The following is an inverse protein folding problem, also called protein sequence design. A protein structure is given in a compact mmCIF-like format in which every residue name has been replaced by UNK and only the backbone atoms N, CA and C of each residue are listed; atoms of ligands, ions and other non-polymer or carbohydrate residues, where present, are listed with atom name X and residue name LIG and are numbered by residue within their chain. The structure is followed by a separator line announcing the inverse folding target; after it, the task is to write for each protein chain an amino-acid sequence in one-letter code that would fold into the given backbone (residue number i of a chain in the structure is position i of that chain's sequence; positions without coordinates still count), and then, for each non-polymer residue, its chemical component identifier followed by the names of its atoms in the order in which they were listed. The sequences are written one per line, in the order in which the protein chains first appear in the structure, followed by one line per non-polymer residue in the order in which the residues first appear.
data_IF_705587960277
#
_entry.id   IF_705587960277
#
_cell.length_a   1.000
_cell.length_b   1.000
_cell.length_c   1.000
_cell.angle_alpha   90.00
_cell.angle_beta   90.00
_cell.angle_gamma   90.00
#
_symmetry.space_group_name_H-M   'P 1'
#
loop_
_entity.id
_entity.type
_entity.pdbx_description
1 polymer ?
#
# COMPACT_ATOMS: atom_id res chain seq x y z
N UNK A 1 16.03 -18.46 11.42
CA UNK A 1 15.87 -18.81 10.07
C UNK A 1 16.08 -17.07 9.20
N UNK A 2 16.94 -17.64 8.23
CA UNK A 2 17.72 -16.25 7.61
C UNK A 2 16.09 -15.41 6.96
N UNK A 3 15.81 -14.28 7.38
CA UNK A 3 14.56 -13.25 6.67
C UNK A 3 14.46 -13.33 5.29
N UNK A 4 13.60 -13.20 4.56
CA UNK A 4 13.35 -13.45 3.21
C UNK A 4 13.72 -12.32 2.47
N UNK A 5 14.71 -11.98 1.75
CA UNK A 5 14.94 -11.08 1.14
C UNK A 5 13.81 -9.86 0.09
N UNK A 6 13.78 -8.73 0.69
CA UNK A 6 12.61 -8.07 -0.11
C UNK A 6 13.36 -6.87 -1.23
N UNK A 7 12.44 -6.93 -1.84
CA UNK A 7 12.54 -5.65 -2.91
C UNK A 7 11.63 -4.72 -3.61
N UNK A 8 11.92 -3.77 -2.60
CA UNK A 8 10.61 -2.76 -3.00
C UNK A 8 10.48 -1.88 -4.43
N UNK A 9 9.85 -1.82 -5.30
CA UNK A 9 9.71 -0.97 -6.16
C UNK A 9 8.67 -0.06 -6.09
N UNK A 10 9.02 1.28 -6.39
CA UNK A 10 8.15 2.12 -6.06
C UNK A 10 7.23 2.70 -4.19
N UNK A 11 8.24 2.52 -4.00
CA UNK A 11 8.60 2.34 -2.49
C UNK A 11 7.88 3.30 -1.69
N UNK A 12 7.41 4.52 -2.16
CA UNK A 12 6.86 5.70 -1.48
C UNK A 12 7.56 5.65 -0.09
N UNK A 13 6.49 6.01 0.98
CA UNK A 13 6.81 6.01 2.28
C UNK A 13 7.01 4.32 2.84
N UNK A 14 6.95 3.62 2.22
CA UNK A 14 6.95 1.52 2.78
C UNK A 14 5.91 1.31 3.07
N UNK A 15 4.81 1.86 2.71
CA UNK A 15 3.70 1.20 3.37
C UNK A 15 3.44 -0.49 3.27
N UNK A 16 4.02 -1.00 2.24
CA UNK A 16 3.55 -2.05 2.07
C UNK A 16 5.20 -3.04 2.80
N UNK A 17 6.38 -2.25 2.43
CA UNK A 17 7.67 -2.57 3.06
C UNK A 17 7.15 -3.19 4.40
N UNK A 18 6.74 -1.95 5.76
CA UNK A 18 6.33 -2.11 6.97
C UNK A 18 5.30 -3.21 6.65
N UNK A 19 4.29 -3.56 5.97
CA UNK A 19 3.33 -4.17 6.41
C UNK A 19 4.16 -5.90 6.01
N UNK A 20 4.93 -6.06 5.36
CA UNK A 20 5.68 -7.11 4.75
C UNK A 20 6.84 -7.81 6.19
N UNK A 21 7.28 -6.56 6.70
CA UNK A 21 8.09 -6.91 7.96
C UNK A 21 7.52 -7.14 9.07
N UNK A 22 6.34 -6.60 9.41
CA UNK A 22 5.45 -6.13 10.87
C UNK A 22 5.55 -5.62 11.46
N UNK A 23 6.04 -6.33 12.60
CA UNK A 23 6.34 -5.61 14.25
C UNK A 23 5.62 -4.18 14.14
N UNK A 24 4.73 -3.58 13.90
CA UNK A 24 4.26 -2.26 13.69
C UNK A 24 2.82 -2.44 14.88
N UNK A 25 2.50 -1.31 15.28
CA UNK A 25 1.09 -1.00 16.27
C UNK A 25 -0.51 -1.10 15.37
N UNK A 26 -1.56 -2.20 15.64
CA UNK A 26 -2.70 -1.95 15.36
C UNK A 26 -3.35 -2.04 16.46
N UNK A 27 -5.14 -1.51 15.77
CA UNK A 27 -6.20 -1.64 16.73
C UNK A 27 -6.35 -2.76 17.00
N UNK A 28 -6.77 -3.69 18.20
CA UNK A 28 -7.05 -4.69 18.01
C UNK A 28 -8.71 -5.06 17.47
N UNK A 29 -9.50 -3.98 17.21
CA UNK A 29 -10.79 -4.31 16.34
C UNK A 29 -10.33 -4.31 14.89
N UNK A 30 -9.14 -4.39 14.46
CA UNK A 30 -8.92 -4.70 13.00
C UNK A 30 -7.81 -6.10 12.89
N UNK A 31 -7.70 -6.58 13.75
CA UNK A 31 -7.43 -8.41 14.27
C UNK A 31 -8.22 -9.28 14.66
N UNK A 32 -8.29 -10.42 13.93
CA UNK A 32 -9.04 -11.72 13.66
C UNK A 32 -8.72 -12.51 15.28
N UNK A 33 -9.84 -12.98 15.90
CA UNK A 33 -9.40 -13.81 16.98
C UNK A 33 -8.20 -14.43 17.43
N UNK A 34 -7.78 -15.32 16.24
CA UNK A 34 -6.79 -15.86 16.41
C UNK A 34 -5.32 -15.66 16.14
N UNK A 35 -5.53 -14.48 15.51
CA UNK A 35 -4.23 -13.59 15.96
C UNK A 35 -4.35 -12.66 17.28
N UNK A 36 -5.55 -12.41 17.95
CA UNK A 36 -5.54 -11.65 19.34
C UNK A 36 -5.19 -12.73 19.99
N UNK A 37 -5.35 -13.83 20.17
CA UNK A 37 -4.72 -15.24 21.26
C UNK A 37 -3.14 -15.00 21.12
N UNK A 38 -2.21 -14.64 19.95
CA UNK A 38 -0.96 -14.40 20.33
C UNK A 38 -0.57 -13.30 21.37
N UNK A 39 -1.64 -12.29 21.63
CA UNK A 39 -1.56 -11.27 22.62
C UNK A 39 -1.51 -11.65 24.17
N UNK A 40 -1.28 -11.58 25.23
CA UNK A 40 -2.00 -11.29 26.65
C UNK A 40 -3.02 -10.96 26.87
N UNK A 41 -4.03 -11.78 27.36
CA UNK A 41 -5.47 -11.26 27.32
C UNK A 41 -5.59 -10.10 28.26
N UNK A 42 -5.30 -10.11 29.70
CA UNK A 42 -5.10 -8.44 30.28
C UNK A 42 -4.74 -7.45 29.72
N UNK A 43 -4.34 -7.00 28.39
CA UNK A 43 -3.72 -5.67 28.00
C UNK A 43 -4.82 -5.06 27.82
N UNK A 44 -5.18 -3.89 28.61
CA UNK A 44 -5.97 -2.79 28.71
C UNK A 44 -6.50 -1.99 27.48
N UNK A 45 -5.26 -1.99 26.84
CA UNK A 45 -4.65 -0.72 25.57
C UNK A 45 -5.54 -1.45 24.19
N UNK A 46 -6.17 -0.97 23.93
CA UNK A 46 -6.85 -1.48 22.40
C UNK A 46 -5.89 -1.16 21.34
N UNK A 47 -4.78 -1.55 21.12
CA UNK A 47 -3.87 -1.46 20.54
C UNK A 47 -2.68 -1.88 21.37
N UNK A 48 -2.37 -3.08 19.83
CA UNK A 48 -1.15 -3.77 20.19
C UNK A 48 0.08 -4.14 19.49
N UNK A 49 0.77 -4.28 19.54
CA UNK A 49 2.02 -4.61 18.74
C UNK A 49 1.97 -6.08 17.39
N UNK A 50 2.23 -6.33 16.68
CA UNK A 50 1.94 -6.75 14.96
C UNK A 50 3.08 -7.75 15.80
N UNK A 51 3.04 -9.27 15.39
CA UNK A 51 4.20 -10.19 15.14
C UNK A 51 5.48 -9.37 14.35
N UNK A 52 7.02 -9.14 14.18
CA UNK A 52 7.30 -9.03 12.66
C UNK A 52 6.89 -10.75 11.69
N UNK A 53 6.99 -10.36 10.69
CA UNK A 53 7.51 -11.57 9.73
C UNK A 53 9.15 -11.82 9.27
N UNK A 54 8.87 -12.54 8.71
CA UNK A 54 10.32 -13.24 8.53
C UNK A 54 10.92 -12.87 7.22
N UNK A 55 10.33 -11.29 6.44
CA UNK A 55 10.78 -10.54 5.59
C UNK A 55 11.82 -9.09 5.92
N UNK A 56 12.62 -9.23 5.25
CA UNK A 56 13.66 -8.06 5.36
C UNK A 56 13.79 -7.23 3.72
N UNK A 57 13.59 -5.81 3.84
CA UNK A 57 13.62 -5.04 2.97
C UNK A 57 14.82 -4.87 2.55
N UNK A 58 15.62 -5.18 1.51
CA UNK A 58 17.22 -5.06 1.47
C UNK A 58 17.15 -4.48 -0.19
N UNK A 59 16.45 -3.83 -0.14
CA UNK A 59 16.62 -2.89 -1.57
C UNK A 59 15.07 -2.30 -1.64
N UNK A 60 15.29 -0.96 -1.80
CA UNK A 60 13.78 -0.15 -1.90
C UNK A 60 14.26 0.99 -2.88
N UNK A 61 12.99 1.90 -3.92
CA UNK A 61 13.76 2.90 -4.91
C UNK A 61 12.51 3.54 -4.92
N UNK A 62 12.36 5.10 -5.13
CA UNK A 62 11.33 5.45 -5.59
C UNK A 62 12.09 7.15 -5.91
N UNK A 63 11.51 8.06 -7.07
CA UNK A 63 11.59 8.83 -7.29
C UNK A 63 11.45 10.44 -6.37
N UNK A 64 10.56 9.71 -5.49
CA UNK A 64 9.94 11.18 -4.75
C UNK A 64 11.09 11.21 -3.19
N UNK A 65 11.80 12.28 -3.17
CA UNK A 65 12.83 12.54 -2.01
C UNK A 65 11.77 12.46 -0.76
N UNK A 66 10.37 13.16 -0.54
CA UNK A 66 9.89 13.53 0.59
C UNK A 66 9.32 11.71 1.15
N UNK A 67 9.30 10.94 -0.12
CA UNK A 67 9.27 9.56 0.46
C UNK A 67 10.17 8.92 1.33
N UNK A 68 11.34 9.34 0.17
CA UNK A 68 12.62 8.76 1.11
C UNK A 68 12.58 8.88 2.64
N UNK A 69 12.34 10.82 2.97
CA UNK A 69 12.86 10.83 3.77
C UNK A 69 11.59 10.29 4.92
N UNK A 70 10.51 10.10 5.14
CA UNK A 70 9.52 9.36 5.57
C UNK A 70 10.29 8.08 5.80
N UNK A 71 10.26 7.30 4.50
CA UNK A 71 10.65 5.90 4.94
C UNK A 71 12.44 5.61 5.37
N UNK A 72 13.37 6.57 5.74
CA UNK A 72 14.08 6.59 6.73
C UNK A 72 14.39 6.95 7.84
N UNK A 73 13.27 7.61 8.34
CA UNK A 73 12.86 8.23 9.77
C UNK A 73 12.02 7.26 10.29
N UNK A 74 11.52 6.17 9.83
CA UNK A 74 10.81 4.98 10.29
C UNK A 74 11.72 3.49 10.73
N UNK A 75 12.21 3.49 9.33
CA UNK A 75 13.12 2.37 8.85
C UNK A 75 14.10 2.12 10.06
N UNK A 76 15.22 3.63 10.43
CA UNK A 76 16.62 3.65 10.71
C UNK A 76 16.29 3.48 12.77
N UNK A 77 14.93 3.25 13.30
CA UNK A 77 14.43 3.25 14.60
C UNK A 77 14.88 1.50 14.51
N UNK A 78 14.41 0.49 13.48
CA UNK A 78 14.37 -0.81 13.31
C UNK A 78 15.36 -1.38 13.41
N UNK A 79 16.15 -1.00 12.11
CA UNK A 79 17.79 -1.67 12.29
C UNK A 79 18.58 -0.27 11.09
N UNK A 80 19.55 -1.05 10.48
CA UNK A 80 20.62 -0.07 9.64
C UNK A 80 19.68 -0.19 8.67
N UNK A 81 19.80 0.60 7.69
CA UNK A 81 18.98 0.89 6.19
C UNK A 81 20.48 1.28 5.33
N UNK A 82 21.38 1.59 5.71
CA UNK A 82 22.48 1.97 5.35
C UNK A 82 22.66 1.24 3.39
N UNK A 83 22.35 2.24 2.26
CA UNK A 83 22.25 1.64 1.10
C UNK A 83 21.14 1.33 0.63
N UNK A 84 19.87 0.74 1.46
CA UNK A 84 19.05 0.04 1.16
C UNK A 84 17.79 1.05 0.32
N UNK A 85 17.28 2.26 0.77
CA UNK A 85 16.64 3.04 0.04
C UNK A 85 17.72 3.81 -1.17
N UNK A 86 16.92 4.24 -2.23
CA UNK A 86 17.58 4.64 -3.38
C UNK A 86 16.58 5.59 -4.21
N UNK A 87 17.29 6.68 -4.37
CA UNK A 87 16.22 7.93 -4.45
C UNK A 87 16.72 7.89 -5.89
N UNK A 88 15.82 6.94 -6.76
CA UNK A 88 16.25 6.93 -8.07
C UNK A 88 15.02 6.09 -8.86
N UNK A 89 14.87 6.73 -10.00
CA UNK A 89 14.14 5.86 -11.28
C UNK A 89 14.41 4.29 -11.27
N UNK A 90 12.87 3.25 -11.33
CA UNK A 90 12.95 2.20 -12.14
C UNK A 90 13.89 1.95 -12.93
N UNK A 91 13.66 2.79 -13.86
CA UNK A 91 14.13 3.13 -15.49
C UNK A 91 15.92 2.84 -15.38
N UNK A 92 15.95 3.85 -14.79
CA UNK A 92 17.44 4.01 -14.36
C UNK A 92 18.31 3.15 -13.52
N UNK A 93 17.74 2.09 -12.50
CA UNK A 93 18.16 1.04 -11.67
C UNK A 93 18.10 0.03 -12.87
N UNK A 94 16.88 -0.02 -13.71
CA UNK A 94 17.11 -1.27 -14.90
C UNK A 94 17.89 -1.07 -15.52
N UNK A 95 18.65 -0.04 -16.11
CA UNK A 95 19.33 0.09 -17.27
C UNK A 95 21.00 -0.13 -16.37
N UNK A 96 21.16 0.59 -15.45
CA UNK A 96 22.36 0.46 -14.65
C UNK A 96 22.93 -1.28 -14.44
N UNK A 97 21.59 -2.13 -14.23
CA UNK A 97 21.55 -3.78 -14.05
C UNK A 97 22.23 -4.54 -15.19
N UNK A 98 21.49 -3.67 -16.27
CA UNK A 98 21.98 -4.31 -17.65
C UNK A 98 22.96 -3.95 -17.91
N UNK A 99 23.46 -2.73 -17.54
CA UNK A 99 24.85 -2.35 -18.38
C UNK A 99 25.85 -2.58 -17.33
N UNK A 100 25.48 -3.37 -16.50
CA UNK A 100 27.02 -4.35 -15.84
C UNK A 100 27.71 -2.95 -14.46
N UNK A 101 26.77 -2.25 -14.72
CA UNK A 101 27.41 -1.34 -13.59
C UNK A 101 26.42 -1.06 -12.20
N UNK A 102 25.53 -1.86 -11.89
CA UNK A 102 25.07 -2.48 -11.19
C UNK A 102 24.53 -3.78 -10.47
N UNK A 103 24.80 -4.26 -9.62
CA UNK A 103 24.85 -5.29 -8.63
C UNK A 103 24.12 -5.73 -7.78
N UNK A 104 22.66 -6.24 -7.83
CA UNK A 104 21.73 -5.96 -6.48
C UNK A 104 22.29 -6.87 -5.58
N UNK A 105 22.54 -6.67 -4.39
CA UNK A 105 23.71 -7.18 -3.29
C UNK A 105 23.59 -8.77 -2.77
N UNK A 106 21.77 -8.74 -2.42
CA UNK A 106 21.13 -9.95 -2.18
C UNK A 106 20.67 -10.80 -2.78
N UNK A 107 20.45 -12.21 -3.09
CA UNK A 107 19.45 -12.67 -3.83
C UNK A 107 18.16 -12.31 -3.26
N UNK A 108 16.93 -12.06 -4.10
CA UNK A 108 15.83 -11.54 -3.95
C UNK A 108 14.99 -12.35 -4.07
N UNK A 109 14.26 -12.93 -2.51
CA UNK A 109 12.81 -13.94 -2.62
C UNK A 109 11.46 -13.02 -3.22
N UNK A 110 11.39 -12.05 -2.80
CA UNK A 110 9.88 -11.40 -2.88
C UNK A 110 10.09 -9.86 -3.57
N UNK A 111 9.83 -9.78 -4.63
CA UNK A 111 9.59 -7.80 -5.30
C UNK A 111 8.11 -7.36 -5.13
N UNK A 112 8.04 -6.38 -3.81
CA UNK A 112 7.06 -5.35 -4.27
C UNK A 112 7.13 -4.26 -5.15
N UNK A 113 6.02 -3.79 -5.71
CA UNK A 113 6.03 -2.72 -5.67
C UNK A 113 4.03 -2.01 -6.48
N UNK A 114 4.00 -0.95 -6.49
CA UNK A 114 2.91 -0.26 -6.06
C UNK A 114 3.53 1.07 -7.43
N UNK A 115 3.30 0.60 -9.07
CA UNK A 115 3.17 1.14 -10.21
C UNK A 115 2.38 2.44 -10.07
N UNK A 116 3.03 3.74 -10.75
CA UNK A 116 2.12 4.82 -10.87
C UNK A 116 0.33 4.67 -11.26
N UNK A 117 -0.43 5.16 -10.49
CA UNK A 117 -1.72 5.00 -11.54
C UNK A 117 -2.48 6.06 -12.11
N UNK A 118 -1.75 7.10 -12.12
CA UNK A 118 -2.70 8.37 -12.34
C UNK A 118 -3.16 8.47 -13.42
N UNK A 119 -2.37 7.73 -14.45
CA UNK A 119 -2.62 7.51 -16.22
C UNK A 119 -4.21 6.35 -16.04
N UNK A 120 -4.36 5.16 -14.82
CA UNK A 120 -5.06 4.52 -14.74
C UNK A 120 -6.37 5.08 -13.94
N UNK A 121 -6.43 5.82 -13.34
CA UNK A 121 -7.25 6.52 -12.41
C UNK A 121 -8.15 7.17 -12.90
N UNK A 122 -9.68 6.61 -12.35
CA UNK A 122 -10.86 7.18 -12.42
C UNK A 122 -10.48 8.90 -12.38
N UNK A 123 -9.62 9.55 -11.61
CA UNK A 123 -9.53 10.86 -11.57
C UNK A 123 -8.27 11.73 -12.14
N UNK A 124 -7.78 10.30 -12.84
CA UNK A 124 -6.76 11.35 -13.71
C UNK A 124 -7.11 11.54 -15.13
N UNK A 125 -6.20 11.00 -16.32
CA UNK A 125 -6.55 11.64 -17.25
C UNK A 125 -7.02 10.67 -18.30
N UNK A 126 -6.74 9.24 -17.53
CA UNK A 126 -7.05 7.78 -18.27
C UNK A 126 -6.27 7.29 -19.41
N UNK A 127 -4.86 8.27 -19.88
CA UNK A 127 -4.66 7.91 -21.12
C UNK A 127 -3.40 6.77 -20.79
N UNK A 128 -3.66 5.61 -19.65
CA UNK A 128 -2.83 4.49 -19.88
C UNK A 128 -1.79 4.61 -20.27
N UNK A 129 -1.44 3.83 -21.16
CA UNK A 129 -0.06 3.37 -21.37
C UNK A 129 0.59 4.41 -22.49
N UNK A 130 -0.21 5.58 -22.86
CA UNK A 130 0.18 6.73 -23.61
C UNK A 130 0.22 7.89 -22.85
N UNK A 131 0.99 7.94 -21.47
CA UNK A 131 0.94 9.15 -20.45
C UNK A 131 2.05 9.65 -21.59
N UNK A 132 1.68 11.46 -20.72
CA UNK A 132 2.41 12.29 -21.46
C UNK A 132 3.48 12.72 -20.43
N UNK A 133 3.78 12.06 -19.14
CA UNK A 133 4.56 12.38 -18.37
C UNK A 133 6.01 11.15 -18.27
N UNK A 134 7.31 11.73 -18.37
CA UNK A 134 8.57 11.22 -17.87
C UNK A 134 8.12 9.98 -16.74
N UNK A 135 9.22 8.84 -16.51
CA UNK A 135 9.69 8.08 -15.85
C UNK A 135 10.08 8.82 -14.36
N UNK A 136 10.46 10.04 -14.35
CA UNK A 136 11.31 10.79 -13.07
C UNK A 136 10.10 11.84 -13.07
N UNK A 137 9.20 11.23 -12.85
CA UNK A 137 7.95 11.62 -11.99
C UNK A 137 6.90 12.70 -12.92
N UNK A 138 6.72 14.15 -12.61
CA UNK A 138 5.90 14.95 -12.89
C UNK A 138 6.57 15.94 -14.09
N UNK A 139 8.06 15.91 -14.57
CA UNK A 139 8.25 16.43 -16.02
C UNK A 139 7.37 15.63 -17.07
N UNK A 140 7.21 17.14 -18.05
CA UNK A 140 6.78 16.85 -19.11
C UNK A 140 7.58 15.89 -20.51
N UNK A 141 7.23 15.17 -20.65
CA UNK A 141 8.21 14.14 -22.20
C UNK A 141 9.08 15.46 -23.03
N UNK A 142 9.70 15.55 -23.26
CA UNK A 142 10.54 16.71 -23.68
C UNK A 142 10.03 15.96 -25.75
N UNK A 143 9.43 16.81 -26.63
CA UNK A 143 9.28 16.08 -27.66
C UNK A 143 10.06 16.58 -28.60
N UNK A 144 11.09 15.23 -28.97
CA UNK A 144 12.03 14.89 -29.70
C UNK A 144 12.47 13.49 -29.67
N UNK A 145 12.35 12.92 -28.45
CA UNK A 145 13.19 11.72 -28.39
C UNK A 145 11.72 10.33 -29.12
N UNK A 146 12.49 10.22 -30.23
CA UNK A 146 11.57 9.16 -31.11
C UNK A 146 10.88 8.10 -30.36
N UNK A 147 11.23 7.75 -29.07
CA UNK A 147 10.92 6.10 -28.45
C UNK A 147 10.03 7.26 -26.84
N UNK A 148 9.06 8.05 -27.35
CA UNK A 148 8.27 8.01 -26.33
C UNK A 148 7.67 7.04 -25.57
N UNK A 149 7.51 5.62 -26.11
CA UNK A 149 6.57 4.98 -25.29
C UNK A 149 7.16 3.96 -24.42
N UNK A 150 7.95 3.85 -24.08
CA UNK A 150 8.69 3.00 -23.02
C UNK A 150 9.05 3.48 -21.98
N UNK A 151 9.94 4.56 -22.16
CA UNK A 151 10.26 5.45 -20.81
C UNK A 151 9.07 6.38 -19.96
N UNK A 152 7.77 6.16 -20.30
CA UNK A 152 6.75 7.58 -19.64
C UNK A 152 6.17 6.14 -18.99
N UNK A 153 5.54 7.22 -17.90
CA UNK A 153 4.84 6.89 -16.60
C UNK A 153 4.10 5.55 -17.16
N UNK A 154 3.27 5.46 -17.40
CA UNK A 154 2.23 4.98 -17.66
C UNK A 154 2.48 3.00 -18.41
N UNK A 155 3.97 3.25 -19.20
CA UNK A 155 4.84 2.08 -18.78
C UNK A 155 6.05 1.42 -18.23
N UNK A 156 5.43 2.11 -17.09
CA UNK A 156 6.32 1.95 -15.62
C UNK A 156 5.84 0.37 -15.03
N UNK A 157 4.91 0.11 -15.33
CA UNK A 157 4.47 -1.71 -15.18
C UNK A 157 5.78 -2.39 -15.74
N UNK A 158 6.23 -2.32 -17.19
CA UNK A 158 7.08 -2.85 -17.81
C UNK A 158 8.48 -2.92 -17.06
N UNK A 159 9.21 -1.30 -16.74
CA UNK A 159 10.15 -1.41 -16.00
C UNK A 159 9.90 -2.49 -14.72
N UNK A 160 9.19 -2.47 -14.12
CA UNK A 160 8.94 -3.54 -13.12
C UNK A 160 8.92 -4.71 -13.64
N UNK A 161 8.48 -5.53 -14.41
CA UNK A 161 8.79 -6.70 -15.29
C UNK A 161 10.17 -7.25 -15.56
N UNK A 162 11.23 -5.75 -15.91
CA UNK A 162 12.11 -6.12 -16.07
C UNK A 162 13.13 -5.91 -15.07
N UNK A 163 12.80 -5.31 -13.96
CA UNK A 163 13.75 -5.81 -12.88
C UNK A 163 12.92 -7.16 -11.97
N UNK A 164 12.00 -7.32 -12.14
CA UNK A 164 11.80 -8.79 -11.87
C UNK A 164 12.92 -9.88 -13.00
N UNK A 165 12.80 -9.62 -14.21
CA UNK A 165 13.57 -10.40 -15.03
C UNK A 165 14.83 -10.61 -14.67
N UNK A 166 15.21 -9.35 -14.24
CA UNK A 166 16.61 -9.47 -13.84
C UNK A 166 17.14 -10.09 -12.60
N UNK A 167 15.90 -9.83 -11.22
CA UNK A 167 16.49 -10.82 -9.94
C UNK A 167 15.93 -11.74 -9.97
N UNK A 168 15.01 -12.17 -11.13
CA UNK A 168 14.38 -13.46 -10.84
C UNK A 168 13.91 -13.98 -9.24
N UNK A 169 13.14 -13.38 -8.79
CA UNK A 169 12.54 -13.62 -6.89
C UNK A 169 11.53 -14.52 -7.44
N UNK A 170 11.31 -15.45 -6.32
CA UNK A 170 10.33 -16.72 -6.23
C UNK A 170 9.05 -16.24 -6.19
N UNK A 171 8.83 -14.94 -5.96
CA UNK A 171 7.46 -14.48 -6.18
C UNK A 171 7.39 -12.45 -5.99
N UNK A 172 6.33 -12.37 -7.17
CA UNK A 172 6.15 -10.71 -6.62
C UNK A 172 4.80 -10.44 -6.60
N UNK A 173 4.86 -9.48 -5.83
CA UNK A 173 3.40 -8.64 -5.54
C UNK A 173 3.21 -7.02 -6.38
N UNK A 174 2.31 -7.27 -7.32
CA UNK A 174 1.97 -5.82 -8.23
C UNK A 174 1.17 -5.06 -7.82
N UNK A 175 0.96 -3.52 -6.82
CA UNK A 175 0.26 -3.20 -6.74
C UNK A 175 -0.97 -2.23 -8.02
N UNK A 176 -1.62 -1.95 -8.21
CA UNK A 176 -2.46 -0.21 -8.63
C UNK A 176 -3.85 -0.64 -8.45
N UNK A 177 -4.65 0.83 -8.59
CA UNK A 177 -5.73 1.64 -8.31
C UNK A 177 -6.86 0.71 -9.00
N UNK A 178 -8.31 -0.11 -8.72
CA UNK A 178 -9.44 -1.00 -9.41
C UNK A 178 -9.82 0.01 -10.32
N UNK A 179 -9.11 1.28 -11.38
CA UNK A 179 -9.54 1.53 -12.71
C UNK A 179 -8.77 1.42 -13.34
N UNK A 180 -7.60 0.22 -13.42
CA UNK A 180 -6.71 -0.37 -14.40
C UNK A 180 -7.30 -1.56 -15.06
N UNK A 181 -8.53 -2.27 -13.79
CA UNK A 181 -9.07 -3.40 -14.46
C UNK A 181 -10.20 -3.07 -15.52
N UNK A 182 -10.63 -1.97 -15.24
CA UNK A 182 -11.97 -1.31 -16.00
C UNK A 182 -11.19 -0.26 -17.34
N UNK A 183 -10.18 -0.15 -17.29
CA UNK A 183 -9.70 0.21 -18.75
C UNK A 183 -8.95 -0.81 -19.75
N UNK A 184 -10.13 -1.30 -20.90
CA UNK A 184 -9.73 -1.86 -21.76
C UNK A 184 -8.95 -3.23 -21.39
N UNK A 185 -8.06 -3.49 -22.14
CA UNK A 185 -7.36 -4.59 -21.82
C UNK A 185 -6.10 -5.02 -21.17
N UNK A 186 -6.16 -4.02 -20.43
CA UNK A 186 -4.85 -3.17 -19.59
C UNK A 186 -4.70 -4.67 -18.59
N UNK A 187 -5.79 -5.09 -17.64
CA UNK A 187 -5.56 -6.31 -17.04
C UNK A 187 -4.67 -7.20 -17.66
N UNK A 188 -5.43 -7.54 -18.82
CA UNK A 188 -4.54 -8.81 -19.55
C UNK A 188 -3.50 -8.82 -20.13
N UNK A 189 -3.18 -7.44 -20.71
CA UNK A 189 -1.72 -7.39 -21.27
C UNK A 189 -0.65 -7.06 -19.69
N UNK A 190 -0.75 -6.38 -19.08
CA UNK A 190 -0.06 -6.38 -17.86
C UNK A 190 0.28 -8.00 -17.34
N UNK A 191 -0.53 -8.37 -16.86
CA UNK A 191 -0.99 -10.32 -16.72
C UNK A 191 0.29 -11.40 -17.99
N UNK A 192 -0.45 -10.58 -18.78
CA UNK A 192 0.42 -11.35 -20.05
C UNK A 192 2.22 -11.06 -20.43
N UNK A 193 2.19 -10.17 -19.75
CA UNK A 193 3.30 -9.61 -19.58
C UNK A 193 4.56 -9.94 -18.90
N UNK A 194 4.02 -9.98 -17.52
CA UNK A 194 4.29 -10.63 -16.15
C UNK A 194 4.74 -11.91 -16.44
N UNK A 195 3.67 -13.15 -17.15
CA UNK A 195 3.80 -14.29 -17.35
C UNK A 195 4.89 -14.83 -18.10
N UNK A 196 5.30 -13.81 -19.21
CA UNK A 196 6.43 -13.89 -20.45
C UNK A 196 7.94 -13.35 -19.93
N UNK A 197 8.03 -13.71 -18.32
CA UNK A 197 8.94 -13.31 -18.22
C UNK A 197 10.04 -14.32 -18.32
N UNK A 198 11.39 -14.11 -18.25
CA UNK A 198 12.70 -15.06 -18.76
C UNK A 198 12.54 -16.11 -18.06
N UNK A 199 12.91 -17.76 -19.12
CA UNK A 199 13.11 -19.03 -18.08
C UNK A 199 11.69 -19.88 -18.73
N UNK A 200 11.22 -19.88 -17.48
CA UNK A 200 10.12 -21.00 -17.94
C UNK A 200 9.03 -19.94 -17.53
N UNK A 201 8.91 -18.25 -17.11
CA UNK A 201 8.23 -17.28 -17.10
C UNK A 201 7.68 -17.46 -15.54
N UNK A 202 6.75 -16.67 -15.64
CA UNK A 202 5.49 -17.16 -14.06
C UNK A 202 4.50 -17.11 -13.84
N UNK A 203 4.06 -18.45 -13.34
CA UNK A 203 2.44 -18.23 -13.07
C UNK A 203 1.71 -16.88 -12.41
N UNK A 204 0.92 -16.62 -13.33
CA UNK A 204 0.34 -15.21 -12.60
C UNK A 204 -1.08 -15.65 -12.10
N UNK A 205 -1.14 -15.46 -10.55
CA UNK A 205 -2.27 -15.92 -10.07
C UNK A 205 -3.39 -15.39 -10.86
N UNK A 206 -4.86 -15.90 -10.95
CA UNK A 206 -5.42 -15.13 -11.26
C UNK A 206 -6.08 -13.88 -10.41
N UNK A 207 -6.14 -11.99 -11.35
CA UNK A 207 -6.20 -11.54 -10.37
C UNK A 207 -6.95 -10.91 -9.55
N UNK A 208 -6.84 -10.44 -8.63
CA UNK A 208 -8.24 -9.77 -7.35
C UNK A 208 -8.46 -8.74 -7.27
N UNK A 209 -8.90 -7.78 -7.21
CA UNK A 209 -9.28 -6.88 -6.38
C UNK A 209 -9.82 -6.52 -4.96
N UNK A 210 -8.62 -6.54 -4.10
CA UNK A 210 -8.29 -6.59 -2.74
C UNK A 210 -9.42 -5.20 -2.28
N UNK A 211 -10.67 -5.40 -1.74
CA UNK A 211 -11.21 -4.08 -0.62
C UNK A 211 -10.64 -4.49 0.64
N UNK A 212 -10.03 -3.31 0.91
CA UNK A 212 -9.15 -3.26 2.75
C UNK A 212 -10.13 -3.38 3.51
N UNK A 213 -11.29 -2.89 3.44
CA UNK A 213 -12.20 -3.19 4.65
C UNK A 213 -12.56 -4.85 5.28
N UNK A 214 -12.42 -5.49 3.74
CA UNK A 214 -12.24 -7.12 4.25
C UNK A 214 -11.16 -7.51 5.10
N UNK A 215 -10.35 -6.93 5.05
CA UNK A 215 -9.08 -6.82 5.68
C UNK A 215 -8.33 -6.33 7.12
N UNK A 216 -9.94 -6.05 7.65
CA UNK A 216 -9.27 -5.46 8.91
C UNK A 216 -9.46 -3.89 9.21
N UNK A 217 -8.96 -3.15 7.72
CA UNK A 217 -8.81 -1.76 7.73
C UNK A 217 -9.73 -0.88 7.67
N UNK A 218 -9.78 0.23 8.46
CA UNK A 218 -11.02 1.11 8.38
C UNK A 218 -11.13 2.33 7.30
N UNK A 219 -10.87 1.68 6.26
CA UNK A 219 -11.05 2.15 5.12
C UNK A 219 -11.58 1.67 3.45
N UNK A 220 -12.45 2.57 2.98
CA UNK A 220 -13.27 1.94 1.70
C UNK A 220 -12.08 1.81 0.89
N UNK A 221 -10.90 1.62 1.02
CA UNK A 221 -9.87 1.24 -0.17
C UNK A 221 -10.10 0.27 -1.18
N UNK A 222 -9.66 0.02 -2.60
CA UNK A 222 -9.74 -0.98 -3.51
C UNK A 222 -8.44 -1.00 -3.99
N UNK A 223 -7.97 -2.16 -4.57
CA UNK A 223 -6.63 -2.17 -4.83
C UNK A 223 -6.62 -3.57 -5.63
N UNK A 224 -6.02 -3.45 -7.07
CA UNK A 224 -5.98 -4.90 -7.97
C UNK A 224 -4.98 -5.13 -7.42
N UNK A 225 -4.43 -6.44 -6.79
CA UNK A 225 -2.70 -7.17 -6.69
C UNK A 225 -2.78 -8.20 -8.19
N UNK A 226 -1.24 -7.84 -8.49
CA UNK A 226 -0.94 -9.10 -9.17
C UNK A 226 -0.09 -9.79 -8.93
N UNK A 227 -0.01 -11.20 -8.64
CA UNK A 227 0.41 -12.30 -7.83
C UNK A 227 1.83 -13.17 -8.70
N UNK A 228 2.77 -13.05 -8.83
CA UNK A 228 3.81 -14.35 -10.19
C UNK A 228 4.53 -15.15 -9.11
N UNK A 229 4.13 -16.10 -9.70
CA UNK A 229 5.16 -17.09 -8.64
C UNK A 229 5.95 -17.76 -10.29
N UNK A 230 7.46 -17.86 -9.68
CA UNK A 230 8.52 -18.32 -10.25
C UNK A 230 8.20 -19.40 -10.66
N UNK A 231 8.11 -20.04 -11.95
CA UNK A 231 7.84 -21.73 -12.22
C UNK A 231 9.06 -22.60 -11.89
N UNK A 232 10.21 -22.19 -11.88
CA UNK A 232 11.38 -22.73 -11.97
C UNK A 232 11.93 -22.95 -10.34
N UNK A 233 10.85 -22.10 -9.26
CA UNK A 233 11.04 -22.02 -8.09
C UNK A 233 10.40 -23.01 -7.57
N UNK A 234 8.99 -23.52 -7.82
CA UNK A 234 8.12 -23.96 -7.27
C UNK A 234 8.63 -25.51 -7.57
N UNK A 235 7.99 -25.95 -6.11
CA UNK A 235 7.76 -27.85 -5.89
C UNK A 235 7.24 -28.25 -7.09
N UNK A 236 7.87 -29.79 -7.63
CA UNK A 236 7.58 -30.02 -8.59
C UNK A 236 5.91 -30.59 -8.61
N UNK A 237 4.95 -31.28 -7.25
CA UNK A 237 3.46 -31.20 -7.01
C UNK A 237 2.82 -30.08 -7.53
N UNK A 238 3.54 -29.10 -7.14
CA UNK A 238 2.65 -27.35 -6.85
C UNK A 238 2.68 -26.98 -8.81
N UNK A 239 4.23 -27.44 -9.36
CA UNK A 239 4.20 -26.90 -11.01
C UNK A 239 3.23 -27.90 -11.69
N UNK A 240 3.34 -29.43 -11.45
CA UNK A 240 2.31 -30.24 -12.20
C UNK A 240 0.58 -30.05 -12.29
N UNK A 241 0.44 -29.81 -10.66
CA UNK A 241 -1.19 -29.02 -10.50
C UNK A 241 -1.16 -27.99 -11.01
N UNK A 242 -0.58 -26.46 -11.19
CA UNK A 242 -0.58 -25.85 -12.07
C UNK A 242 -1.11 -26.45 -13.76
N UNK A 243 -0.30 -27.18 -14.51
CA UNK A 243 0.11 -27.44 -15.50
C UNK A 243 -0.89 -28.57 -16.10
N UNK A 244 -1.76 -29.05 -14.84
CA UNK A 244 -3.17 -30.28 -15.10
C UNK A 244 -4.13 -29.08 -14.98
N UNK A 245 -4.73 -28.18 -14.04
CA UNK A 245 -5.74 -27.42 -13.88
C UNK A 245 -5.44 -26.13 -14.17
N UNK A 246 -4.89 -25.48 -14.66
CA UNK A 246 -4.31 -23.72 -14.76
C UNK A 246 -4.45 -23.18 -14.32
N UNK A 247 -4.22 -23.26 -12.49
CA UNK A 247 -4.40 -22.98 -11.54
C UNK A 247 -3.85 -23.57 -9.56
N UNK A 248 -3.64 -22.87 -8.90
CA UNK A 248 -3.41 -23.28 -7.92
C UNK A 248 -3.86 -24.34 -7.38
N UNK A 249 -3.61 -25.22 -6.16
CA UNK A 249 -4.10 -25.34 -5.19
C UNK A 249 -4.51 -24.68 -4.37
N UNK A 250 -6.46 -24.98 -3.88
CA UNK A 250 -7.10 -24.04 -3.16
C UNK A 250 -6.35 -23.66 -1.88
N UNK A 251 -5.46 -24.42 -1.26
CA UNK A 251 -4.83 -24.37 -0.10
C UNK A 251 -3.77 -23.49 -0.15
N UNK A 252 -3.24 -22.93 -0.91
CA UNK A 252 -1.88 -22.43 -2.03
C UNK A 252 -2.42 -20.96 -2.62
N UNK A 253 -3.70 -20.97 -2.39
CA UNK A 253 -4.02 -19.60 -2.76
C UNK A 253 -3.14 -18.43 -1.49
N UNK A 254 -2.02 -17.49 -2.63
CA UNK A 254 -1.31 -16.84 -1.76
C UNK A 254 -1.43 -15.05 -1.31
N UNK A 255 -3.18 -15.12 -1.78
CA UNK A 255 -4.22 -14.06 -1.37
C UNK A 255 -4.86 -14.16 -0.11
N UNK A 256 -4.21 -13.23 0.96
CA UNK A 256 -5.51 -13.79 2.24
C UNK A 256 -6.96 -14.16 2.23
N UNK A 257 -7.11 -14.31 2.96
CA UNK A 257 -8.68 -14.75 3.53
C UNK A 257 -9.56 -13.33 3.97
N UNK A 258 -10.51 -13.44 3.24
CA UNK A 258 -11.19 -12.33 4.02
C UNK A 258 -11.29 -12.20 5.56
N UNK A 259 -11.10 -11.41 5.97
CA UNK A 259 -11.77 -11.91 7.76
C UNK A 259 -12.26 -10.44 8.38
N UNK A 260 -13.20 -9.26 7.59
CA UNK A 260 -13.99 -8.38 7.97
C UNK A 260 -15.29 -8.60 7.15
N UNK A 261 -16.29 -8.35 7.54
CA UNK A 261 -17.31 -7.95 6.37
C UNK A 261 -18.87 -7.06 6.98
N UNK A 262 -20.09 -7.49 6.34
CA UNK A 262 -21.34 -7.33 7.20
C UNK A 262 -21.35 -9.28 7.10
N UNK A 263 -21.41 -8.78 8.75
CA UNK A 263 -21.91 -10.34 9.07
C UNK A 263 -23.42 -11.03 8.32
N UNK A 264 -23.64 -11.70 7.51
CA UNK A 264 -24.73 -12.65 7.36
C UNK A 264 -24.65 -13.81 8.43
N UNK A 265 -26.28 -14.52 7.81
CA UNK A 265 -26.01 -15.82 9.17
C UNK A 265 -25.13 -17.19 8.85
N UNK A 266 -24.19 -17.04 7.52
CA UNK A 266 -23.42 -17.69 7.18
C UNK A 266 -21.96 -17.38 7.62
N UNK A 267 -21.54 -16.33 7.44
CA UNK A 267 -20.29 -15.77 7.52
C UNK A 267 -19.77 -15.74 8.59
N UNK A 268 -18.49 -16.41 8.85
CA UNK A 268 -17.86 -16.43 9.94
C UNK A 268 -16.64 -15.31 10.27
N UNK A 269 -17.07 -14.28 9.83
CA UNK A 269 -16.75 -12.58 9.46
C UNK A 269 -16.71 -11.76 10.62
N UNK A 270 -15.80 -11.35 11.17
CA UNK A 270 -15.54 -10.22 11.79
C UNK A 270 -16.36 -9.04 11.59
N UNK A 271 -17.04 -8.05 12.21
CA UNK A 271 -17.42 -6.36 12.06
C UNK A 271 -16.59 -5.62 11.21
N UNK A 272 -16.72 -5.12 10.64
CA UNK A 272 -16.01 -4.26 9.40
C UNK A 272 -15.51 -2.81 10.53
N UNK A 273 -14.04 -2.58 10.46
CA UNK A 273 -13.31 -1.34 11.24
C UNK A 273 -13.32 -0.63 10.92
N UNK A 274 -14.24 0.76 11.94
CA UNK A 274 -14.48 1.67 11.73
C UNK A 274 -13.85 2.95 12.41
N UNK A 275 -13.77 3.72 11.87
CA UNK A 275 -13.38 5.75 12.27
C UNK A 275 -13.06 5.59 13.83
N UNK A 276 -14.28 5.21 14.44
CA UNK A 276 -13.94 5.67 15.75
C UNK A 276 -12.61 4.60 16.18
N UNK A 277 -13.27 3.56 16.09
CA UNK A 277 -11.86 2.62 16.74
C UNK A 277 -10.16 3.31 16.16
N UNK A 278 -10.31 3.73 14.87
CA UNK A 278 -8.93 4.18 14.55
C UNK A 278 -8.55 5.43 15.12
N UNK A 279 -9.60 6.38 15.55
CA UNK A 279 -9.21 7.52 15.94
C UNK A 279 -9.35 7.48 17.75
N UNK A 280 -9.27 6.08 18.29
CA UNK A 280 -9.08 6.10 19.75
C UNK A 280 -7.85 6.68 20.01
N UNK A 281 -8.37 7.20 21.02
CA UNK A 281 -6.83 7.96 22.22
C UNK A 281 -6.03 9.29 21.22
N UNK A 282 -6.66 9.65 20.11
CA UNK A 282 -6.33 11.03 19.98
C UNK A 282 -7.23 12.30 20.26
N UNK A 283 -6.25 13.01 20.64
CA UNK A 283 -6.55 13.92 21.28
C UNK A 283 -6.83 15.32 20.13
N UNK A 284 -7.51 16.36 20.12
CA UNK A 284 -7.68 17.44 19.20
C UNK A 284 -6.51 18.01 19.45
N UNK A 285 -6.34 18.63 17.75
CA UNK A 285 -4.91 19.14 17.25
C UNK A 285 -5.05 20.28 18.49
N UNK A 286 -5.27 20.95 19.55
CA UNK A 286 -4.90 22.05 20.27
C UNK A 286 -4.42 21.35 21.65
N UNK A 287 -3.97 20.11 21.68
CA UNK A 287 -4.11 19.75 22.93
C UNK A 287 -2.90 18.05 22.43
N UNK A 288 -2.55 18.09 21.28
CA UNK A 288 -1.78 17.18 20.88
C UNK A 288 -0.52 17.55 21.04
N UNK A 289 0.39 16.43 20.95
CA UNK A 289 1.56 17.35 20.96
C UNK A 289 2.72 16.34 19.85
N UNK A 290 1.64 15.61 18.85
CA UNK A 290 1.90 15.27 17.97
C UNK A 290 1.92 16.18 16.61
N UNK A 291 2.87 16.47 15.94
CA UNK A 291 2.92 17.01 15.04
C UNK A 291 2.06 16.69 13.90
N UNK A 292 1.85 15.66 13.11
CA UNK A 292 1.00 14.84 12.28
C UNK A 292 -0.54 15.18 13.31
N UNK A 293 -0.87 14.72 14.12
CA UNK A 293 -2.25 15.53 14.52
C UNK A 293 -3.01 16.99 14.87
N UNK A 294 -1.61 17.82 14.96
CA UNK A 294 -1.85 18.98 14.99
C UNK A 294 -1.81 19.36 13.42
N UNK A 295 -1.98 19.16 12.22
CA UNK A 295 -1.87 19.61 10.94
C UNK A 295 -2.79 18.96 10.67
N UNK A 296 -3.76 19.88 10.25
CA UNK A 296 -5.15 19.48 9.32
C UNK A 296 -5.38 20.70 8.26
N UNK A 297 -6.07 20.21 7.09
CA UNK A 297 -6.38 21.01 5.59
C UNK A 297 -7.21 22.46 6.58
N UNK A 298 -6.90 23.88 6.00
CA UNK A 298 -7.72 24.55 6.31
C UNK A 298 -8.78 25.23 4.53
N UNK A 299 -8.60 24.13 4.11
CA UNK A 299 -9.59 25.06 3.13
C UNK A 299 -11.32 24.67 3.39
N UNK A 300 -11.71 26.10 3.22
CA UNK A 300 -13.30 25.87 3.08
C UNK A 300 -13.92 25.63 2.40
N UNK A 301 -13.74 24.35 1.63
CA UNK A 301 -14.65 24.15 0.56
C UNK A 301 -15.73 22.96 1.39
N UNK A 302 -17.23 23.50 1.00
CA UNK A 302 -17.92 22.57 1.56
C UNK A 302 -19.17 22.16 0.78
N UNK A 303 -19.04 21.81 -0.45
CA UNK A 303 -19.96 21.13 -1.16
C UNK A 303 -19.87 19.72 -1.29
N UNK A 304 -20.52 19.38 -1.08
CA UNK A 304 -21.02 17.57 -0.77
C UNK A 304 -20.88 17.07 -2.27
N UNK A 305 -20.92 17.76 -3.33
CA UNK A 305 -20.61 17.02 -4.79
C UNK A 305 -19.36 17.32 -5.02
N UNK A 306 -18.48 18.45 -4.43
CA UNK A 306 -16.84 18.10 -4.89
C UNK A 306 -16.37 17.01 -3.51
N UNK A 307 -15.15 16.74 -4.39
CA UNK A 307 -14.06 15.84 -3.37
C UNK A 307 -13.40 16.34 -1.92
N UNK A 308 -13.69 15.55 -1.03
CA UNK A 308 -13.41 16.17 -0.14
C UNK A 308 -14.06 17.20 0.55
N UNK A 309 -15.12 17.31 0.46
CA UNK A 309 -16.34 18.22 0.72
C UNK A 309 -17.55 17.56 1.88
N UNK A 310 -17.33 16.52 1.92
CA UNK A 310 -18.11 15.90 3.13
C UNK A 310 -17.58 15.58 4.49
N UNK A 311 -18.69 15.24 5.21
CA UNK A 311 -18.17 14.62 6.77
C UNK A 311 -17.85 13.17 6.29
N UNK A 312 -16.87 12.53 7.63
CA UNK A 312 -16.92 11.35 7.58
C UNK A 312 -18.37 10.89 8.61
N UNK A 313 -18.43 9.18 8.37
CA UNK A 313 -18.76 8.87 9.70
C UNK A 313 -18.14 8.01 10.55
N UNK A 314 -18.43 8.19 12.02
CA UNK A 314 -17.16 7.61 12.60
C UNK A 314 -17.70 6.01 13.11
N UNK A 315 -18.77 5.72 12.69
CA UNK A 315 -19.44 4.46 12.83
C UNK A 315 -18.92 3.46 11.63
N UNK A 316 -18.37 4.22 10.39
CA UNK A 316 -18.36 3.73 9.52
C UNK A 316 -16.71 2.93 9.02
N UNK A 317 -16.23 2.42 7.96
CA UNK A 317 -14.85 2.65 7.49
C UNK A 317 -14.73 4.06 6.69
N UNK A 318 -13.90 4.59 6.84
CA UNK A 318 -13.67 6.07 6.07
C UNK A 318 -13.13 5.92 5.11
N UNK A 319 -13.59 6.82 4.24
CA UNK A 319 -13.43 6.98 2.69
C UNK A 319 -11.86 6.91 2.41
N UNK A 320 -11.24 6.45 0.68
CA UNK A 320 -10.17 6.34 0.26
C UNK A 320 -9.37 7.38 0.61
N UNK A 321 -8.31 7.37 1.54
CA UNK A 321 -7.47 8.53 1.76
C UNK A 321 -6.73 8.62 -0.04
N UNK A 322 -6.37 9.93 -0.34
CA UNK A 322 -6.22 10.52 -1.71
C UNK A 322 -4.77 11.30 -1.15
N UNK A 323 -4.28 11.20 -2.50
CA UNK A 323 -2.36 11.83 -2.90
C UNK A 323 -3.13 13.10 -3.15
N UNK A 324 -3.86 13.97 -2.30
CA UNK A 324 -4.44 15.36 -2.67
C UNK A 324 -3.39 15.82 -2.53
N UNK A 325 -3.12 17.25 -3.24
CA UNK A 325 -2.42 18.33 -3.13
C UNK A 325 -3.05 19.80 -2.80
N UNK A 326 -4.54 19.98 -2.72
CA UNK A 326 -5.10 21.32 -2.72
C UNK A 326 -5.84 21.08 -1.24
N UNK A 327 -5.29 20.02 -0.16
CA UNK A 327 -6.06 19.60 0.98
C UNK A 327 -7.45 19.37 1.01
N UNK A 328 -8.00 19.25 -0.23
CA UNK A 328 -9.31 18.28 0.16
C UNK A 328 -9.54 17.10 0.47
N UNK A 329 -9.38 17.17 1.70
CA UNK A 329 -8.99 15.57 2.77
C UNK A 329 -10.75 15.72 3.09
N UNK A 330 -11.29 15.10 3.37
CA UNK A 330 -12.73 14.86 3.65
C UNK A 330 -12.68 15.52 5.13
N UNK A 331 -14.31 16.11 5.84
CA UNK A 331 -14.30 16.91 7.12
C UNK A 331 -14.09 15.61 8.24
N UNK A 332 -13.31 16.17 9.34
CA UNK A 332 -13.41 15.17 10.48
C UNK A 332 -15.25 15.33 10.82
N UNK A 333 -15.62 16.54 11.22
CA UNK A 333 -16.97 16.97 11.70
C UNK A 333 -17.02 18.63 10.96
N UNK A 334 -18.26 18.52 10.66
CA UNK A 334 -19.09 19.84 9.95
C UNK A 334 -19.64 20.87 11.48
N UNK A 335 -19.86 21.62 11.22
CA UNK A 335 -20.64 22.50 12.08
C UNK A 335 -22.28 22.18 11.66
N UNK A 336 -22.95 22.72 12.67
CA UNK A 336 -24.50 22.53 12.44
C UNK A 336 -25.09 23.06 11.45
N UNK A 337 -24.60 24.37 11.42
CA UNK A 337 -24.80 25.28 10.20
C UNK A 337 -24.33 24.73 8.37
N UNK A 338 -23.39 23.84 8.68
CA UNK A 338 -22.61 23.26 7.24
C UNK A 338 -23.08 21.70 7.20
N UNK A 339 -24.72 21.35 8.00
CA UNK A 339 -25.23 20.03 8.10
C UNK A 339 -24.29 19.15 8.63
N UNK A 340 -23.04 19.08 9.65
CA UNK A 340 -22.55 17.92 10.55
C UNK A 340 -23.69 17.07 11.15
N UNK A 341 -23.25 16.47 11.10
CA UNK A 341 -23.79 14.91 11.45
C UNK A 341 -23.15 14.34 12.31
N UNK A 342 -21.66 14.54 13.03
CA UNK A 342 -21.21 13.90 14.57
C UNK A 342 -22.00 14.34 15.92
N UNK A 343 -23.19 13.89 16.03
CA UNK A 343 -23.47 14.91 16.94
C UNK A 343 -23.38 14.94 18.29
N UNK A 344 -22.24 13.87 18.57
CA UNK A 344 -21.20 14.08 20.26
C UNK A 344 -20.43 14.91 19.96
N UNK A 345 -19.72 15.34 18.90
CA UNK A 345 -18.80 16.07 19.09
C UNK A 345 -19.08 17.73 19.01
N UNK A 346 -20.33 17.93 18.40
CA UNK A 346 -21.36 19.28 17.96
C UNK A 346 -22.12 19.24 19.57
N UNK A 347 -22.59 18.41 20.40
CA UNK A 347 -22.67 18.51 21.41
C UNK A 347 -21.94 18.87 22.52
N UNK A 348 -20.53 19.24 22.32
CA UNK A 348 -19.67 19.08 23.23
C UNK A 348 -18.97 20.43 22.78
N UNK A 349 -19.18 20.72 21.72
CA UNK A 349 -18.89 22.65 20.69
C UNK A 349 -17.74 22.06 20.38
N UNK A 350 -17.24 21.24 19.63
CA UNK A 350 -15.68 20.68 18.85
C UNK A 350 -16.01 21.71 17.78
N UNK A 351 -14.80 22.18 17.22
CA UNK A 351 -14.83 23.07 16.44
C UNK A 351 -14.70 22.44 14.68
N UNK A 352 -15.73 22.35 14.17
CA UNK A 352 -15.49 22.44 12.78
C UNK A 352 -14.30 22.35 11.98
N UNK A 353 -13.51 20.95 11.69
CA UNK A 353 -12.05 21.13 10.93
C UNK A 353 -12.30 19.58 10.05
N UNK A 354 -11.81 19.25 9.10
CA UNK A 354 -10.38 18.67 8.27
C UNK A 354 -10.07 17.31 8.93
N UNK A 355 -9.80 16.09 8.90
CA UNK A 355 -9.15 15.15 8.95
C UNK A 355 -7.68 15.31 9.13
N UNK A 356 -7.26 15.32 10.36
CA UNK A 356 -5.79 15.54 10.56
C UNK A 356 -5.05 14.70 9.64
N UNK A 357 -3.29 14.67 9.45
CA UNK A 357 -2.30 13.94 8.94
C UNK A 357 -2.54 12.77 9.65
N UNK A 358 -2.54 12.78 11.08
CA UNK A 358 -2.87 11.62 11.66
C UNK A 358 -3.58 10.90 11.72
N UNK A 359 -4.76 10.98 11.88
CA UNK A 359 -6.23 10.64 11.35
C UNK A 359 -5.97 9.95 10.22
N UNK A 360 -5.76 10.35 8.90
CA UNK A 360 -5.41 9.70 7.77
C UNK A 360 -4.75 8.66 7.70
N UNK A 361 -3.78 8.67 8.49
CA UNK A 361 -2.27 8.05 8.67
C UNK A 361 -2.74 6.40 9.80
N UNK A 362 -4.08 7.03 10.58
CA UNK A 362 -4.56 5.64 11.68
C UNK A 362 -5.60 5.22 10.16
N UNK A 363 -6.54 5.59 9.75
CA UNK A 363 -7.49 4.94 8.49
C UNK A 363 -6.73 4.35 7.55
N UNK A 364 -5.45 4.63 7.11
CA UNK A 364 -4.33 4.18 6.06
C UNK A 364 -3.37 2.73 7.03
N UNK A 365 -4.05 2.74 8.68
CA UNK A 365 -3.30 1.55 8.91
C UNK A 365 -1.53 2.02 9.80
N UNK A 366 -1.19 2.94 9.47
CA UNK A 366 0.19 3.47 10.01
C UNK A 366 0.11 3.86 11.10
N UNK A 367 1.43 2.93 12.15
CA UNK A 367 1.71 3.21 13.82
C UNK A 367 1.55 4.93 13.93
N UNK A 368 1.65 4.93 15.10
CA UNK A 368 1.71 6.56 15.68
C UNK A 368 3.05 6.65 15.65
N UNK A 369 4.51 5.88 16.44
CA UNK A 369 5.31 6.47 15.66
C UNK A 369 5.94 6.63 14.19
N UNK A 370 5.14 6.50 13.26
CA UNK A 370 5.92 6.64 12.08
C UNK A 370 5.39 7.91 11.42
N UNK A 371 6.40 9.05 11.48
CA UNK A 371 6.26 10.69 11.14
C UNK A 371 5.88 11.19 9.82
N UNK A 372 5.09 11.63 9.78
CA UNK A 372 4.19 12.01 8.28
C UNK A 372 4.79 13.65 8.42
N UNK A 373 5.08 14.05 9.01
CA UNK A 373 5.22 15.95 9.82
C UNK A 373 6.40 16.04 10.49
N UNK A 374 7.16 16.22 10.03
CA UNK A 374 8.58 16.19 10.31
C UNK A 374 9.07 18.14 9.93
N UNK A 375 9.50 18.91 11.06
CA UNK A 375 9.79 20.24 10.69
C UNK A 375 11.00 20.31 9.57
N UNK A 376 10.88 21.57 9.13
CA UNK A 376 11.74 21.79 7.68
C UNK A 376 11.74 20.62 6.48
N UNK A 377 11.24 19.47 7.08
CA UNK A 377 11.52 18.22 6.05
C UNK A 377 10.20 17.62 5.39
N UNK A 378 8.61 17.38 6.50
CA UNK A 378 7.88 17.07 5.79
C UNK A 378 6.41 17.99 6.18
N UNK A 379 6.28 18.54 5.09
CA UNK A 379 4.91 19.22 5.54
C UNK A 379 3.32 18.48 5.61
N UNK A 380 2.51 19.19 5.99
CA UNK A 380 0.93 18.30 6.35
C UNK A 380 0.77 18.32 4.82
N UNK A 381 1.21 18.62 3.58
CA UNK A 381 0.36 18.86 2.26
C UNK A 381 1.52 16.83 2.10
N UNK A 382 2.63 17.42 2.45
CA UNK A 382 3.69 15.67 2.03
C UNK A 382 2.82 14.58 2.55
N UNK A 383 2.94 14.95 3.74
CA UNK A 383 1.88 13.85 4.57
C UNK A 383 0.98 13.13 4.15
N UNK A 384 -0.29 13.96 3.62
CA UNK A 384 -1.53 13.71 3.54
C UNK A 384 -1.63 12.91 1.99
N UNK A 385 -0.35 13.66 1.04
CA UNK A 385 0.00 13.10 -0.09
C UNK A 385 0.97 11.43 0.17
N UNK A 386 1.88 11.08 0.52
CA UNK A 386 2.37 10.11 1.04
C UNK A 386 1.29 9.30 1.40
N UNK A 387 0.69 9.34 2.67
CA UNK A 387 -0.08 8.51 3.17
C UNK A 387 -1.68 8.13 1.90
N UNK A 388 -1.85 8.94 1.23
CA UNK A 388 -3.03 8.70 -0.64
C UNK A 388 -2.11 7.99 -1.04
N UNK A 389 -1.13 8.28 -1.38
CA UNK A 389 -0.17 6.91 -2.04
C UNK A 389 0.49 5.38 -1.46
N UNK A 390 0.46 5.47 -0.60
CA UNK A 390 0.32 4.13 0.45
C UNK A 390 -0.37 2.82 0.22
N UNK A 391 0.26 1.88 -0.13
CA UNK A 391 -0.35 0.83 0.37
C UNK A 391 -0.39 0.47 2.03
N UNK A 392 -2.15 0.29 2.35
CA UNK A 392 -1.94 0.06 3.93
C UNK A 392 -1.21 -0.93 4.59
N UNK A 393 -0.07 -0.80 5.71
CA UNK A 393 0.81 -1.40 5.96
C UNK A 393 -0.35 -2.99 6.42
N UNK A 394 -1.11 -2.81 7.09
CA UNK A 394 -2.38 -3.85 7.94
C UNK A 394 -2.68 -4.76 6.33
N UNK A 395 -3.01 -4.35 4.84
CA UNK A 395 -3.27 -4.76 4.07
C UNK A 395 -1.71 -6.01 3.41
N UNK A 396 -0.56 -5.42 3.53
CA UNK A 396 0.61 -5.43 3.24
C UNK A 396 1.09 -7.16 4.38
N UNK A 397 0.71 -6.66 5.81
CA UNK A 397 0.90 -7.52 6.47
C UNK A 397 0.14 -8.60 5.96
N UNK A 398 -1.03 -8.54 5.69
CA UNK A 398 -2.03 -9.79 5.52
C UNK A 398 -1.53 -10.54 4.92
N UNK A 399 -0.79 -9.58 3.55
CA UNK A 399 -0.70 -10.43 2.21
C UNK A 399 0.91 -11.34 2.97
N UNK A 400 1.41 -10.51 3.28
CA UNK A 400 2.96 -11.24 3.93
C UNK A 400 2.81 -12.21 5.02
N UNK A 401 2.21 -12.41 5.94
CA UNK A 401 1.44 -13.37 7.17
C UNK A 401 1.31 -14.69 5.84
N UNK A 402 0.01 -14.47 4.52
CA UNK A 402 -0.49 -15.54 3.94
C UNK A 402 0.97 -15.77 3.01
N UNK A 403 2.08 -15.26 2.63
CA UNK A 403 2.95 -15.58 2.27
C UNK A 403 4.01 -16.87 2.91
N UNK A 404 4.01 -16.16 4.23
CA UNK A 404 4.82 -16.86 5.25
C UNK A 404 4.03 -17.73 5.73
N UNK A 405 2.87 -18.65 5.79
CA UNK A 405 2.21 -19.66 6.43
C UNK A 405 2.46 -20.85 4.91
N UNK A 406 2.68 -20.32 3.71
CA UNK A 406 2.18 -20.81 2.20
C UNK A 406 3.95 -21.50 1.99
N UNK A 407 4.41 -20.19 2.13
CA UNK A 407 5.98 -20.34 1.20
C UNK A 407 6.87 -21.41 1.21
N UNK A 408 6.77 -22.67 2.36
CA UNK A 408 7.62 -24.05 2.05
C UNK A 408 6.96 -24.99 1.20
N UNK A 409 5.63 -24.91 1.08
CA UNK A 409 4.60 -25.38 0.33
C UNK A 409 4.75 -25.19 -0.96
N UNK A 410 4.39 -23.79 -1.31
CA UNK A 410 5.20 -23.17 -2.42
C UNK A 410 6.41 -23.81 -3.46
N UNK A 411 7.46 -23.48 -2.45
CA UNK A 411 8.79 -23.09 -3.24
C UNK A 411 9.61 -24.04 -2.74
N UNK A 412 10.48 -24.57 -3.76
CA UNK A 412 12.11 -25.20 -3.24
C UNK A 412 12.79 -24.87 -2.38
N UNK A 413 13.36 -25.64 -1.42
CA UNK A 413 14.19 -24.95 -0.49
C UNK A 413 15.37 -24.38 -1.08
#
# INVERSE_FOLDING_TARGET
MNKFKLASLFSGCGGMDLGFEGGFTAHKSWLTPSELKQYKKFDKNKFTKLNELNFETVFACDVNAKAKVAWDYYFQKRRDISGVFELKSIVDVVKEIRAGDKKIRHSIDVVTGGFPCNDFSVAGKRLGFNSDKSHQGNKKLIQGDDDPTAENRGMLYFWMREFIAAVQPKIFYAENVKGLVSLGDAKKIIANDFASINGSGYFVVPVKVLKAIEYGIPQTRERVIFIGLNKDSLRANVRKYIEQHGNLPPELDPYPAISHGTATLFDDVLPLANCKNAFTGLLEPELSKDPAQQSFSKAKLFEKKVQGGSEINLYKPGPTIRAEHHGNIEFRRLSAKNNGKNTEELDIHLPQRRMTVRECARLQTFPDDYEFVVSNKLSASDGYRLIGNAVPPLLGYRLGQRLEEIYQELFKK
#
